data_IF_603630220599
#
_entry.id   IF_603630220599
#
_cell.length_a   1.000
_cell.length_b   1.000
_cell.length_c   1.000
_cell.angle_alpha   90.00
_cell.angle_beta   90.00
_cell.angle_gamma   90.00
#
_symmetry.space_group_name_H-M   'P 1'
#
loop_
_entity.id
_entity.type
_entity.pdbx_description
1 polymer ?
#
# COMPACT_ATOMS: atom_id res chain seq x y z
N UNK A 1 30.45 -30.77 -2.53
CA UNK A 1 29.29 -30.13 -2.40
C UNK A 1 28.93 -28.83 -1.58
N UNK A 2 29.06 -27.81 -2.50
CA UNK A 2 29.19 -26.97 -2.53
C UNK A 2 27.53 -26.40 -2.13
N UNK A 3 27.44 -26.37 -0.68
CA UNK A 3 25.42 -25.45 0.22
C UNK A 3 25.34 -24.52 -0.32
N UNK A 4 24.05 -24.11 -1.12
CA UNK A 4 24.00 -22.62 -1.29
C UNK A 4 23.60 -22.20 0.02
N UNK A 5 24.25 -21.66 0.30
CA UNK A 5 24.40 -20.49 1.36
C UNK A 5 23.14 -19.45 0.71
N UNK A 6 21.87 -19.59 1.53
CA UNK A 6 20.56 -19.19 1.72
C UNK A 6 20.92 -17.97 1.86
N UNK A 7 20.05 -16.98 0.55
CA UNK A 7 20.24 -15.56 0.76
C UNK A 7 19.14 -15.38 1.79
N UNK A 8 19.24 -15.10 2.65
CA UNK A 8 17.61 -14.46 3.14
C UNK A 8 17.19 -13.39 2.58
N UNK A 9 16.18 -13.21 2.30
CA UNK A 9 15.18 -12.30 1.86
C UNK A 9 15.05 -11.36 3.23
N UNK A 10 15.84 -10.24 3.27
CA UNK A 10 15.79 -9.42 4.11
C UNK A 10 14.66 -9.00 4.04
N UNK A 11 13.21 -9.19 4.06
CA UNK A 11 11.90 -8.85 4.27
C UNK A 11 12.07 -8.18 5.72
N UNK A 12 12.72 -8.21 6.56
CA UNK A 12 12.34 -7.62 8.08
C UNK A 12 13.07 -5.89 7.87
N UNK A 13 13.45 -5.18 6.43
CA UNK A 13 14.47 -4.08 6.66
C UNK A 13 12.83 -2.94 6.59
N UNK A 14 13.03 -2.29 7.36
CA UNK A 14 11.82 -0.76 7.09
C UNK A 14 12.94 0.29 6.27
N UNK A 15 12.29 0.29 5.29
CA UNK A 15 12.58 1.04 4.15
C UNK A 15 12.40 2.79 4.55
N UNK A 16 13.25 3.68 4.55
CA UNK A 16 12.42 5.08 4.84
C UNK A 16 11.80 5.45 4.05
N UNK A 17 10.52 6.11 4.08
CA UNK A 17 9.62 6.54 3.00
C UNK A 17 9.89 8.42 2.88
N UNK A 18 10.53 7.89 1.75
CA UNK A 18 11.50 8.90 1.03
C UNK A 18 9.65 9.83 -0.08
N UNK A 19 9.14 9.19 0.28
CA UNK A 19 8.00 9.74 -0.94
C UNK A 19 7.63 11.41 -0.15
N UNK A 20 7.35 12.42 -1.39
CA UNK A 20 7.24 13.84 -1.02
C UNK A 20 5.78 13.86 -0.17
N UNK A 21 5.56 14.90 0.56
CA UNK A 21 4.35 15.04 1.05
C UNK A 21 3.30 15.95 0.32
N UNK A 22 3.77 15.79 -0.83
CA UNK A 22 2.37 16.93 -1.94
C UNK A 22 2.01 15.62 -2.98
N UNK A 23 2.85 14.01 -2.83
CA UNK A 23 2.42 13.32 -4.04
C UNK A 23 0.71 12.97 -3.80
N UNK A 24 0.20 12.99 -4.28
CA UNK A 24 -1.42 12.40 -4.37
C UNK A 24 -1.34 10.58 -4.15
N UNK A 25 -2.07 10.49 -3.57
CA UNK A 25 -2.59 8.62 -3.33
C UNK A 25 -3.14 8.31 -4.78
N UNK A 26 -3.96 9.95 -5.50
CA UNK A 26 -4.90 9.25 -6.61
C UNK A 26 -3.63 8.89 -7.59
N UNK A 27 -2.45 9.67 -7.65
CA UNK A 27 -1.72 9.48 -8.39
C UNK A 27 -1.00 8.07 -8.60
N UNK A 28 -0.95 7.36 -7.07
CA UNK A 28 -0.50 6.20 -7.49
C UNK A 28 -1.32 5.06 -8.77
N UNK A 29 -0.75 4.62 -9.19
CA UNK A 29 -1.80 3.55 -10.31
C UNK A 29 -1.93 2.05 -9.69
N UNK A 30 -2.65 2.32 -8.43
CA UNK A 30 -3.22 1.15 -7.33
C UNK A 30 -4.25 0.52 -8.07
N UNK A 31 -4.85 0.86 -8.82
CA UNK A 31 -5.76 0.06 -10.11
C UNK A 31 -4.94 -1.50 -10.70
N UNK A 32 -3.81 -1.08 -10.53
CA UNK A 32 -2.66 -2.04 -11.82
C UNK A 32 -1.89 -2.61 -11.02
N UNK A 33 -1.79 -1.75 -9.70
CA UNK A 33 -0.31 -2.48 -8.34
C UNK A 33 -1.32 -3.84 -7.78
N UNK A 34 -0.77 -4.66 -7.93
CA UNK A 34 -1.60 -6.01 -7.21
C UNK A 34 -0.48 -6.27 -6.10
N UNK A 35 0.27 -5.74 -5.48
CA UNK A 35 0.73 -5.80 -3.86
C UNK A 35 -0.01 -5.33 -3.06
N UNK A 36 -0.51 -4.37 -3.28
CA UNK A 36 -1.62 -3.69 -2.44
C UNK A 36 -2.84 -4.55 -2.01
N UNK A 37 -2.41 -5.72 -2.68
CA UNK A 37 -3.90 -6.79 -2.57
C UNK A 37 -3.96 -7.61 -1.19
N UNK A 38 -1.99 -7.31 -1.18
CA UNK A 38 -1.97 -8.41 0.13
C UNK A 38 -2.84 -7.46 1.51
N UNK A 39 -3.18 -6.39 1.38
CA UNK A 39 -4.04 -6.36 2.24
C UNK A 39 -5.54 -6.61 2.42
N UNK A 40 -5.89 -7.13 1.30
CA UNK A 40 -7.30 -7.96 1.23
C UNK A 40 -7.53 -9.47 1.99
N UNK A 41 -6.43 -10.06 2.14
CA UNK A 41 -6.28 -10.85 2.20
C UNK A 41 -6.63 -10.88 4.43
N UNK A 42 -7.33 -12.06 4.60
CA UNK A 42 -7.85 -11.94 6.13
C UNK A 42 -7.63 -13.79 6.21
N UNK A 43 -5.91 -13.65 6.44
CA UNK A 43 -4.88 -15.11 6.87
C UNK A 43 -4.92 -15.43 7.86
N UNK A 44 -4.75 -14.04 8.49
CA UNK A 44 -4.19 -14.34 10.28
C UNK A 44 -4.82 -13.52 11.26
N UNK A 45 -5.46 -13.28 12.15
CA UNK A 45 -5.34 -12.51 13.55
C UNK A 45 -4.44 -11.36 13.38
N UNK A 46 -3.18 -11.94 13.57
CA UNK A 46 -1.63 -11.13 13.70
C UNK A 46 -2.05 -10.37 12.47
N UNK A 47 -2.20 -10.50 11.40
CA UNK A 47 -1.84 -9.64 10.01
C UNK A 47 -2.29 -8.62 9.77
N UNK A 48 -2.16 -7.21 9.78
CA UNK A 48 -2.89 -6.15 9.60
C UNK A 48 -3.64 -5.85 8.30
N UNK A 49 -4.78 -5.97 8.21
CA UNK A 49 -5.51 -6.31 6.69
C UNK A 49 -5.90 -4.94 6.28
N UNK A 50 -6.65 -4.23 5.45
CA UNK A 50 -7.41 -3.25 4.97
C UNK A 50 -8.63 -2.87 6.10
N UNK A 51 -8.86 -3.10 7.15
CA UNK A 51 -9.96 -2.53 8.02
C UNK A 51 -9.25 -1.99 8.86
N UNK A 52 -7.83 -2.25 9.31
CA UNK A 52 -6.65 -1.39 10.12
C UNK A 52 -6.48 -0.38 9.54
N UNK A 53 -5.98 -0.47 7.79
CA UNK A 53 -5.67 0.94 7.28
C UNK A 53 -6.91 1.64 7.72
N UNK A 54 -8.14 1.42 7.23
CA UNK A 54 -9.52 2.33 7.54
C UNK A 54 -9.80 2.64 8.81
N UNK A 55 -9.44 2.33 9.76
CA UNK A 55 -9.41 2.78 11.60
C UNK A 55 -8.24 3.86 11.61
N UNK A 56 -7.31 3.73 10.98
CA UNK A 56 -6.05 4.73 11.13
C UNK A 56 -6.23 5.56 10.20
N UNK A 57 -6.85 5.68 9.15
CA UNK A 57 -7.65 7.13 8.21
C UNK A 57 -8.83 7.43 9.17
N UNK A 58 -9.31 7.01 10.26
CA UNK A 58 -10.63 7.21 10.90
C UNK A 58 -11.62 7.45 9.94
N UNK A 59 -11.46 6.13 9.14
CA UNK A 59 -12.73 5.93 8.31
C UNK A 59 -13.87 5.61 9.17
N UNK A 60 -14.83 6.23 8.89
CA UNK A 60 -16.58 5.77 9.71
C UNK A 60 -17.08 4.18 9.50
N UNK A 61 -17.40 3.83 10.11
CA UNK A 61 -17.80 2.01 10.63
C UNK A 61 -18.50 2.28 9.90
N UNK A 62 -19.63 2.63 9.18
CA UNK A 62 -20.61 3.10 8.42
C UNK A 62 -19.85 2.75 6.92
N UNK A 63 -18.96 3.83 6.70
CA UNK A 63 -17.74 3.48 5.33
C UNK A 63 -17.45 2.00 5.40
N UNK A 64 -16.40 1.94 6.22
CA UNK A 64 -16.11 0.16 6.74
C UNK A 64 -17.45 -0.75 5.85
N UNK A 65 -18.48 -0.86 6.66
CA UNK A 65 -19.49 -1.52 6.29
C UNK A 65 -19.80 -1.35 5.08
N UNK A 66 -19.61 -0.13 4.48
CA UNK A 66 -19.82 -0.19 2.73
C UNK A 66 -19.39 -0.77 1.88
N UNK A 67 -17.86 -0.21 2.96
CA UNK A 67 -16.26 -1.34 1.52
C UNK A 67 -16.58 -2.70 2.12
N UNK A 68 -16.78 -3.18 3.20
CA UNK A 68 -17.15 -4.86 3.42
C UNK A 68 -18.44 -5.36 2.48
N UNK A 69 -19.15 -4.61 2.24
CA UNK A 69 -20.30 -5.03 1.61
C UNK A 69 -20.02 -4.99 0.30
N UNK A 70 -19.65 -4.15 -0.60
CA UNK A 70 -19.54 -3.95 -1.68
C UNK A 70 -18.28 -5.35 -2.24
N UNK A 71 -16.87 -4.81 -1.50
CA UNK A 71 -15.77 -6.02 -1.35
C UNK A 71 -16.62 -7.74 -1.58
N UNK A 72 -17.79 -8.07 -1.12
CA UNK A 72 -18.46 -9.58 -1.42
C UNK A 72 -18.65 -9.98 -3.05
N UNK A 73 -18.68 -8.92 -3.47
CA UNK A 73 -19.27 -8.62 -4.86
C UNK A 73 -17.74 -9.47 -5.95
N UNK A 74 -17.71 -10.46 -6.45
CA UNK A 74 -16.65 -10.86 -7.66
C UNK A 74 -15.97 -9.71 -8.28
N UNK A 75 -14.54 -10.32 -7.57
CA UNK A 75 -13.68 -9.46 -8.66
C UNK A 75 -13.20 -8.07 -8.00
N UNK A 76 -13.99 -7.29 -6.93
CA UNK A 76 -13.84 -6.48 -5.86
C UNK A 76 -13.15 -6.44 -4.96
N UNK A 77 -12.49 -5.71 -5.14
CA UNK A 77 -11.07 -5.24 -4.07
C UNK A 77 -11.48 -3.98 -2.65
N UNK A 78 -11.27 -4.99 -1.52
CA UNK A 78 -11.71 -3.87 -0.31
C UNK A 78 -10.66 -2.61 -0.19
N UNK A 79 -9.57 -2.98 -0.63
CA UNK A 79 -8.38 -2.06 -0.23
C UNK A 79 -8.14 -1.45 -1.47
N UNK A 80 -8.56 -1.48 -2.90
CA UNK A 80 -8.57 -0.72 -3.84
C UNK A 80 -10.50 0.24 -3.84
N UNK A 81 -11.06 0.06 -3.00
CA UNK A 81 -12.01 0.86 -2.72
C UNK A 81 -12.02 1.74 -1.82
N UNK A 82 -11.23 1.24 -0.58
CA UNK A 82 -10.60 2.09 0.37
C UNK A 82 -9.85 3.22 0.00
N UNK A 83 -8.83 2.85 -1.14
CA UNK A 83 -8.38 4.00 -1.39
C UNK A 83 -8.95 5.18 -2.38
N UNK A 84 -9.70 4.62 -2.79
CA UNK A 84 -10.70 5.65 -3.39
C UNK A 84 -11.69 6.71 -2.71
N UNK A 85 -11.86 5.64 -1.50
CA UNK A 85 -12.38 6.75 -0.53
C UNK A 85 -11.99 7.59 0.28
N UNK A 86 -10.40 7.35 0.36
CA UNK A 86 -9.07 8.08 0.97
C UNK A 86 -8.91 9.33 0.10
N UNK A 87 -8.88 8.68 -1.58
CA UNK A 87 -8.50 10.08 -2.41
C UNK A 87 -9.49 10.67 -2.90
N UNK A 88 -10.78 10.52 -2.20
CA UNK A 88 -12.06 11.08 -2.87
C UNK A 88 -12.63 12.39 -1.28
N UNK A 89 -12.56 11.52 -0.12
CA UNK A 89 -12.97 12.08 0.61
C UNK A 89 -11.40 13.01 1.49
N UNK A 90 -10.64 12.21 1.66
CA UNK A 90 -9.28 12.58 2.71
C UNK A 90 -8.77 13.67 1.83
N UNK A 91 -8.45 13.12 0.59
CA UNK A 91 -7.43 13.60 0.01
C UNK A 91 -5.71 13.47 0.42
N UNK A 92 -5.72 11.92 0.60
CA UNK A 92 -5.20 11.49 1.48
C UNK A 92 -3.62 11.26 -0.01
N UNK A 93 -2.57 11.25 0.66
CA UNK A 93 -0.99 11.24 -0.17
C UNK A 93 -0.73 10.21 0.20
N UNK A 94 0.46 9.58 -1.12
CA UNK A 94 0.35 8.63 -1.06
C UNK A 94 1.50 8.35 0.42
N UNK A 95 2.44 8.94 0.52
CA UNK A 95 3.22 9.84 1.88
C UNK A 95 2.77 9.12 3.17
N UNK A 96 1.51 9.55 3.28
CA UNK A 96 0.54 9.48 4.82
C UNK A 96 -0.22 7.87 4.52
N UNK A 97 -0.24 7.20 3.60
CA UNK A 97 -0.53 5.62 3.19
C UNK A 97 0.52 5.10 3.27
N UNK A 98 1.91 5.43 3.21
CA UNK A 98 2.51 4.70 3.34
C UNK A 98 3.37 4.56 4.78
N UNK A 99 2.89 5.55 5.52
CA UNK A 99 3.44 6.04 7.27
C UNK A 99 2.43 5.21 7.81
N UNK A 100 1.31 5.23 7.26
CA UNK A 100 0.02 4.28 8.23
C UNK A 100 0.25 2.42 7.47
N UNK A 101 1.00 2.31 7.08
CA UNK A 101 1.38 0.76 6.62
C UNK A 101 2.42 0.68 7.62
N UNK A 102 3.32 1.30 7.81
CA UNK A 102 4.64 1.35 8.53
C UNK A 102 4.12 1.08 10.01
N UNK A 103 3.11 2.12 10.70
CA UNK A 103 2.73 2.15 11.75
C UNK A 103 1.60 1.08 11.54
N UNK A 104 1.21 0.16 10.82
CA UNK A 104 0.61 -1.33 11.45
C UNK A 104 1.37 -2.42 11.07
N UNK A 105 2.66 -2.38 11.17
CA UNK A 105 3.65 -3.11 10.62
C UNK A 105 3.56 -3.92 9.30
N UNK A 106 2.93 -3.01 8.18
CA UNK A 106 3.18 -3.89 6.99
C UNK A 106 3.98 -3.36 5.83
N UNK A 107 4.95 -3.81 6.68
CA UNK A 107 6.13 -3.51 5.94
C UNK A 107 6.78 -3.81 4.42
N UNK A 108 5.70 -5.41 4.37
CA UNK A 108 6.08 -5.98 2.86
C UNK A 108 5.59 -5.20 2.12
N UNK A 109 4.21 -4.25 2.31
CA UNK A 109 3.42 -3.65 1.01
C UNK A 109 4.20 -2.25 1.31
N UNK A 110 4.53 -1.35 2.27
CA UNK A 110 4.99 -0.22 2.31
C UNK A 110 6.25 0.05 2.00
N UNK A 111 7.39 -1.33 1.84
CA UNK A 111 8.19 -1.17 1.04
C UNK A 111 8.23 -1.59 -0.56
N UNK A 112 6.86 -2.50 -0.86
CA UNK A 112 6.95 -2.25 -2.59
C UNK A 112 6.56 -1.32 -3.24
N UNK A 113 5.83 -0.46 -2.30
CA UNK A 113 5.32 0.69 -2.76
C UNK A 113 6.59 2.03 -2.90
N UNK A 114 7.44 2.04 -1.46
CA UNK A 114 8.71 2.94 -1.71
C UNK A 114 9.53 2.33 -2.74
N UNK A 115 10.06 1.40 -3.33
CA UNK A 115 10.44 0.76 -4.15
C UNK A 115 9.85 1.21 -5.57
N UNK A 116 8.70 0.80 -5.72
CA UNK A 116 7.79 1.12 -6.75
C UNK A 116 8.29 2.93 -6.87
N UNK A 117 8.42 3.84 -6.03
CA UNK A 117 8.29 5.07 -6.31
C UNK A 117 9.88 5.48 -6.68
N UNK A 118 10.19 5.04 -5.75
CA UNK A 118 12.22 4.94 -6.38
C UNK A 118 12.54 4.49 -7.84
N UNK A 119 11.55 3.51 -8.21
CA UNK A 119 12.11 2.88 -9.33
C UNK A 119 11.24 3.59 -11.01
N UNK A 120 10.30 4.91 -10.15
CA UNK A 120 9.51 5.88 -10.81
C UNK A 120 10.87 6.97 -11.43
N UNK A 121 11.04 7.12 -10.06
CA UNK A 121 12.06 8.60 -10.13
C UNK A 121 13.40 8.26 -11.11
N UNK A 122 13.82 7.21 -10.94
CA UNK A 122 15.04 7.27 -11.79
C UNK A 122 14.72 6.97 -13.10
N UNK A 123 13.58 6.34 -13.63
CA UNK A 123 13.19 6.18 -14.95
C UNK A 123 12.87 7.96 -15.58
N UNK A 124 12.71 8.30 -14.65
CA UNK A 124 12.30 10.15 -15.23
C UNK A 124 13.29 10.63 -15.66
N UNK A 125 14.50 10.34 -14.29
CA UNK A 125 15.55 11.34 -14.73
C UNK A 125 16.49 10.33 -15.69
N UNK A 126 16.49 9.46 -16.44
CA UNK A 126 17.30 9.18 -17.80
C UNK A 126 15.91 9.43 -19.05
N UNK A 127 15.46 9.38 -18.91
CA UNK A 127 14.52 10.57 -19.99
C UNK A 127 14.73 11.84 -20.30
N UNK A 128 15.34 13.07 -18.95
CA UNK A 128 15.80 13.90 -19.56
C UNK A 128 17.21 14.12 -19.94
N UNK A 129 17.85 13.52 -20.51
CA UNK A 129 19.26 13.05 -20.84
C UNK A 129 19.34 13.03 -21.86
N UNK A 130 18.27 12.76 -22.92
CA UNK A 130 18.08 12.85 -24.30
C UNK A 130 18.45 13.60 -25.30
#
# INVERSE_FOLDING_TARGET
TVRYDGQGDDKDCVLTNEIPEDFKLADFPYAIKDFILQLDIDSSPFQKNWKHVAHRFEISKQDIQLVETESKKSGVSAIRLLIGKLCSFKCATLKEFVDVLQELERNDVANDIINWFRKKQDRCLEEGKN
#
